data_IF_418540210752
#
_entry.id   IF_418540210752
#
_cell.length_a   1.000
_cell.length_b   1.000
_cell.length_c   1.000
_cell.angle_alpha   90.00
_cell.angle_beta   90.00
_cell.angle_gamma   90.00
#
_symmetry.space_group_name_H-M   'P 1'
#
loop_
_entity.id
_entity.type
_entity.pdbx_description
1 polymer ?
#
# COMPACT_ATOMS: atom_id res chain seq x y z
N UNK A 1 -14.01 30.49 -21.40
CA UNK A 1 -12.27 29.89 -22.03
C UNK A 1 -12.88 28.60 -22.53
N UNK A 2 -12.35 28.78 -23.48
CA UNK A 2 -12.18 27.50 -24.47
C UNK A 2 -11.53 26.33 -24.27
N UNK A 3 -12.24 25.50 -23.89
CA UNK A 3 -10.81 24.02 -23.68
C UNK A 3 -10.53 24.06 -25.16
N UNK A 4 -9.31 23.89 -25.42
CA UNK A 4 -8.18 23.65 -26.31
C UNK A 4 -8.46 22.17 -26.50
N UNK A 5 -9.00 21.62 -27.35
CA UNK A 5 -9.00 20.16 -27.65
C UNK A 5 -8.08 19.54 -27.73
N UNK A 6 -7.40 19.07 -26.42
CA UNK A 6 -6.10 18.15 -26.62
C UNK A 6 -5.84 17.01 -28.08
N UNK A 7 -4.71 17.80 -29.10
CA UNK A 7 -4.70 17.15 -30.10
C UNK A 7 -4.01 16.00 -29.65
N UNK A 8 -4.77 14.79 -30.08
CA UNK A 8 -4.33 13.81 -29.77
C UNK A 8 -3.44 12.70 -30.22
N UNK A 9 -2.91 13.52 -31.27
CA UNK A 9 -1.48 13.10 -32.28
C UNK A 9 -0.28 13.69 -32.00
N UNK A 10 -0.24 13.77 -30.09
CA UNK A 10 1.33 14.22 -30.13
C UNK A 10 1.89 13.55 -28.57
N UNK A 11 3.11 13.21 -29.07
CA UNK A 11 3.66 12.19 -28.10
C UNK A 11 3.84 12.42 -26.85
N UNK A 12 3.24 11.39 -25.72
CA UNK A 12 3.21 11.97 -24.11
C UNK A 12 5.10 12.40 -23.59
N UNK A 13 5.02 13.64 -23.54
CA UNK A 13 6.45 14.09 -23.00
C UNK A 13 6.49 13.92 -21.55
N UNK A 14 7.37 13.03 -20.95
CA UNK A 14 7.57 12.84 -19.18
C UNK A 14 8.83 12.59 -19.35
N UNK A 15 8.99 12.91 -17.66
CA UNK A 15 10.47 13.29 -17.06
C UNK A 15 10.17 12.18 -15.67
N UNK A 16 10.62 11.16 -16.28
CA UNK A 16 10.97 10.00 -14.72
C UNK A 16 12.34 9.88 -14.41
N UNK A 17 12.24 10.27 -12.91
CA UNK A 17 13.33 10.14 -12.47
C UNK A 17 14.22 8.84 -12.92
N UNK A 18 15.25 8.86 -11.71
CA UNK A 18 16.49 7.44 -11.43
C UNK A 18 15.88 6.95 -10.72
N UNK A 19 15.39 7.05 -10.10
CA UNK A 19 15.10 6.74 -8.72
C UNK A 19 12.98 5.96 -8.99
N UNK A 20 13.20 6.20 -9.61
CA UNK A 20 11.31 5.85 -10.35
C UNK A 20 11.28 4.03 -10.55
N UNK A 21 10.52 3.41 -10.39
CA UNK A 21 10.52 2.26 -10.86
C UNK A 21 10.87 1.57 -12.22
N UNK A 22 11.44 0.93 -12.58
CA UNK A 22 11.60 0.59 -13.91
C UNK A 22 10.43 0.01 -14.62
N UNK A 23 9.77 -0.68 -14.08
CA UNK A 23 8.08 -0.62 -14.39
C UNK A 23 7.29 0.08 -15.32
N UNK A 24 7.42 1.64 -14.19
CA UNK A 24 6.93 2.66 -14.96
C UNK A 24 7.00 2.95 -16.40
N UNK A 25 8.51 2.92 -16.21
CA UNK A 25 9.13 3.17 -17.94
C UNK A 25 8.89 2.35 -18.94
N UNK A 26 8.48 1.17 -18.93
CA UNK A 26 7.76 -0.07 -19.58
C UNK A 26 6.36 0.50 -19.85
N UNK A 27 5.70 1.01 -18.69
CA UNK A 27 4.01 1.35 -19.05
C UNK A 27 3.60 2.53 -20.07
N UNK A 28 4.95 3.50 -19.66
CA UNK A 28 5.52 4.42 -20.21
C UNK A 28 5.47 4.52 -22.09
N UNK A 29 4.61 4.19 -22.72
CA UNK A 29 4.07 4.69 -24.38
C UNK A 29 5.56 4.89 -25.34
N UNK A 30 5.33 4.28 -26.04
CA UNK A 30 6.41 4.73 -27.46
C UNK A 30 6.56 5.97 -27.54
N UNK A 31 7.15 6.75 -26.77
CA UNK A 31 7.25 8.16 -27.18
C UNK A 31 8.57 8.90 -26.49
N UNK A 32 9.00 10.26 -26.87
CA UNK A 32 10.37 10.71 -26.78
C UNK A 32 10.45 11.85 -25.57
N UNK A 33 11.49 10.49 -24.55
CA UNK A 33 12.15 10.87 -23.39
C UNK A 33 13.18 12.59 -23.81
N UNK A 34 12.58 13.48 -22.87
CA UNK A 34 13.20 14.73 -22.90
C UNK A 34 14.46 14.66 -21.83
N UNK A 35 15.57 14.88 -21.95
CA UNK A 35 16.83 14.95 -20.50
C UNK A 35 16.20 15.22 -19.57
N UNK A 36 16.80 15.19 -18.64
CA UNK A 36 16.36 16.36 -16.96
C UNK A 36 17.05 17.31 -17.36
N UNK A 37 16.61 18.66 -17.86
CA UNK A 37 16.96 19.91 -17.29
C UNK A 37 16.96 19.91 -15.71
N UNK A 38 18.19 19.99 -14.99
CA UNK A 38 17.85 20.26 -13.63
C UNK A 38 17.06 21.53 -13.65
N UNK A 39 15.49 21.43 -12.78
CA UNK A 39 14.72 22.88 -12.38
C UNK A 39 14.16 23.35 -12.62
N UNK A 40 14.04 23.02 -14.71
CA UNK A 40 13.02 23.99 -14.96
C UNK A 40 12.26 22.85 -15.69
N UNK A 41 11.03 23.18 -15.96
CA UNK A 41 9.71 22.67 -16.49
C UNK A 41 9.90 23.25 -17.89
N UNK A 42 9.72 22.39 -18.74
CA UNK A 42 10.21 22.84 -20.02
C UNK A 42 8.87 23.32 -20.82
N UNK A 43 7.81 23.68 -20.23
CA UNK A 43 6.07 23.74 -21.08
C UNK A 43 5.81 22.77 -21.13
N UNK A 44 6.80 21.36 -21.89
CA UNK A 44 6.33 20.59 -22.94
C UNK A 44 6.28 19.58 -21.87
N UNK A 45 7.22 18.85 -20.81
CA UNK A 45 6.65 17.62 -19.88
C UNK A 45 5.27 17.88 -19.06
N UNK A 46 4.54 16.58 -19.62
CA UNK A 46 2.84 16.58 -18.86
C UNK A 46 3.15 15.46 -17.78
N UNK A 47 3.93 14.44 -17.76
CA UNK A 47 4.15 13.78 -16.37
C UNK A 47 5.09 13.59 -15.67
N UNK A 48 5.48 13.69 -14.81
CA UNK A 48 6.35 13.73 -13.65
C UNK A 48 5.89 13.32 -12.79
N UNK A 49 7.38 11.60 -12.70
CA UNK A 49 7.50 11.15 -11.47
C UNK A 49 9.11 10.53 -10.87
N UNK A 50 8.67 10.95 -9.92
CA UNK A 50 10.07 11.15 -9.00
C UNK A 50 10.06 9.98 -7.48
N UNK A 51 11.25 9.15 -7.51
CA UNK A 51 10.92 8.38 -6.18
C UNK A 51 11.03 9.04 -4.92
N UNK A 52 11.13 10.67 -4.75
CA UNK A 52 11.08 11.51 -3.75
C UNK A 52 10.07 12.20 -3.55
N UNK A 53 10.03 13.18 -2.27
CA UNK A 53 9.00 13.99 -2.81
C UNK A 53 9.56 15.45 -3.70
N UNK A 54 8.94 16.76 -4.11
CA UNK A 54 9.22 17.53 -4.70
C UNK A 54 9.44 18.50 -3.67
N UNK A 55 10.10 19.72 -4.00
CA UNK A 55 10.38 20.76 -2.99
C UNK A 55 9.07 21.61 -3.67
N UNK A 56 9.16 22.73 -2.26
CA UNK A 56 8.16 23.92 -2.19
C UNK A 56 8.01 24.71 -3.82
N UNK A 57 9.66 25.13 -4.70
CA UNK A 57 9.12 25.27 -5.89
C UNK A 57 8.53 24.79 -6.80
N UNK A 58 9.38 23.27 -6.63
CA UNK A 58 8.74 22.47 -7.68
C UNK A 58 7.03 22.13 -7.89
N UNK A 59 6.25 22.86 -6.76
CA UNK A 59 5.02 22.86 -6.78
C UNK A 59 4.69 24.06 -7.58
N UNK A 60 5.28 25.52 -6.85
CA UNK A 60 5.22 26.88 -6.91
C UNK A 60 5.27 26.47 -8.59
N UNK A 61 6.03 26.05 -9.96
CA UNK A 61 6.10 26.30 -10.73
C UNK A 61 5.02 25.33 -11.69
N UNK A 62 4.25 24.52 -10.99
CA UNK A 62 4.20 23.42 -11.69
C UNK A 62 2.53 23.63 -12.80
N UNK A 63 2.40 24.05 -13.67
CA UNK A 63 1.46 24.21 -14.78
C UNK A 63 0.43 23.07 -14.71
N UNK A 64 -1.02 24.05 -14.76
CA UNK A 64 -2.27 23.35 -14.92
C UNK A 64 -2.28 22.13 -15.49
N UNK A 65 -1.66 21.91 -16.86
CA UNK A 65 -1.90 20.50 -17.43
C UNK A 65 -0.62 19.45 -17.56
N UNK A 66 0.37 19.66 -16.13
CA UNK A 66 1.25 18.95 -16.04
C UNK A 66 0.78 17.47 -14.60
N UNK A 67 1.23 16.31 -14.55
CA UNK A 67 0.59 15.41 -13.65
C UNK A 67 1.93 15.45 -12.78
N UNK A 68 1.93 15.22 -11.98
CA UNK A 68 2.82 14.98 -10.72
C UNK A 68 2.74 14.16 -9.34
N UNK A 69 3.53 13.65 -9.12
CA UNK A 69 3.67 11.98 -8.42
C UNK A 69 3.16 11.98 -6.93
N UNK A 70 3.44 13.25 -7.04
CA UNK A 70 3.31 13.53 -4.61
C UNK A 70 2.29 14.75 -4.44
N UNK A 71 1.65 14.64 -3.75
CA UNK A 71 0.71 16.01 -3.46
C UNK A 71 1.82 16.18 -2.30
N UNK A 72 2.12 17.74 -2.07
CA UNK A 72 2.24 18.46 -0.65
C UNK A 72 1.62 17.98 1.01
N UNK A 73 2.78 18.17 1.37
CA UNK A 73 2.08 17.91 3.06
C UNK A 73 1.48 16.29 3.40
N UNK A 74 1.49 15.34 2.40
CA UNK A 74 0.66 14.10 2.55
C UNK A 74 1.73 13.23 3.70
N UNK A 75 2.74 13.77 3.82
CA UNK A 75 3.62 12.70 5.05
C UNK A 75 3.28 12.29 6.35
N UNK A 76 1.95 13.26 6.41
CA UNK A 76 1.34 12.85 7.83
C UNK A 76 1.23 11.32 7.92
N UNK A 77 0.54 10.60 7.20
CA UNK A 77 -0.21 9.06 6.87
C UNK A 77 1.23 8.68 6.51
N UNK A 78 2.12 8.69 5.91
CA UNK A 78 3.35 7.52 5.69
C UNK A 78 4.40 7.93 6.54
N UNK A 79 4.57 8.23 7.14
CA UNK A 79 5.58 7.81 8.49
C UNK A 79 4.48 7.14 9.88
N UNK A 80 5.01 6.14 10.12
CA UNK A 80 4.61 5.16 11.54
C UNK A 80 4.01 5.93 12.59
N UNK A 81 5.34 7.15 12.89
CA UNK A 81 4.52 7.60 14.27
C UNK A 81 3.75 9.03 13.86
N UNK A 82 3.56 9.39 13.00
CA UNK A 82 2.78 10.31 12.59
C UNK A 82 1.63 9.93 12.05
N UNK A 83 1.20 8.66 11.78
CA UNK A 83 -0.28 8.21 11.14
C UNK A 83 -0.81 7.57 12.38
N UNK A 84 0.54 6.82 13.64
CA UNK A 84 -0.33 6.86 14.98
C UNK A 84 -0.85 8.04 15.52
N UNK A 85 -0.23 9.23 15.41
CA UNK A 85 -0.44 10.22 16.47
C UNK A 85 -1.93 10.60 15.72
N UNK A 86 -2.03 10.60 14.01
CA UNK A 86 -3.25 11.42 13.58
C UNK A 86 -4.08 10.33 13.87
N UNK A 87 -4.25 8.93 13.73
CA UNK A 87 -5.39 7.79 13.95
C UNK A 87 -6.12 7.69 15.49
N UNK A 88 -5.06 7.82 16.51
CA UNK A 88 -5.56 8.18 17.71
C UNK A 88 -6.25 9.50 18.05
N UNK A 89 -5.99 10.54 17.34
CA UNK A 89 -6.80 11.71 17.44
C UNK A 89 -8.10 11.89 16.49
N UNK A 90 -8.18 10.95 15.65
CA UNK A 90 -9.13 10.73 15.19
C UNK A 90 -9.88 9.73 16.01
N UNK A 91 -9.61 8.56 16.40
CA UNK A 91 -10.04 7.92 17.68
C UNK A 91 -10.70 8.56 19.21
N UNK A 92 -10.15 9.03 19.35
CA UNK A 92 -10.55 10.17 20.53
C UNK A 92 -12.10 10.59 20.15
N UNK A 93 -12.04 11.80 19.00
CA UNK A 93 -12.81 12.68 18.39
C UNK A 93 -13.85 12.34 17.98
N UNK A 94 -13.79 10.55 16.96
CA UNK A 94 -14.98 10.15 16.41
C UNK A 94 -15.57 8.46 16.94
N UNK A 95 -14.28 8.13 17.90
CA UNK A 95 -14.57 7.10 18.64
C UNK A 95 -14.61 5.72 17.91
N UNK A 96 -15.55 4.92 18.25
CA UNK A 96 -15.34 3.44 17.87
C UNK A 96 -15.29 3.32 16.15
N UNK A 97 -15.57 4.12 15.34
CA UNK A 97 -15.38 4.45 14.03
C UNK A 97 -13.74 4.17 13.15
N UNK A 98 -12.76 5.01 14.24
CA UNK A 98 -11.77 4.58 13.93
C UNK A 98 -10.83 3.55 14.75
N UNK A 99 -11.53 2.53 15.41
CA UNK A 99 -10.87 1.36 16.01
C UNK A 99 -10.55 0.00 15.06
N UNK A 100 -9.82 0.65 13.67
CA UNK A 100 -9.26 -0.14 13.00
C UNK A 100 -7.89 -0.13 12.61
N UNK A 101 -7.13 0.60 13.56
CA UNK A 101 -5.80 0.71 13.79
C UNK A 101 -5.28 -0.21 15.26
N UNK A 102 -4.76 -0.55 15.69
CA UNK A 102 -4.50 -1.27 16.78
C UNK A 102 -3.49 -0.47 18.02
N UNK A 103 -3.91 -0.72 18.81
CA UNK A 103 -3.40 0.29 20.35
C UNK A 103 -1.58 0.50 19.57
N UNK A 104 -1.43 1.81 19.88
CA UNK A 104 0.17 2.25 20.04
C UNK A 104 0.58 3.38 20.97
N UNK A 105 1.77 3.10 20.57
CA UNK A 105 2.69 4.40 21.52
C UNK A 105 3.98 4.74 21.09
N UNK A 106 4.40 5.91 20.69
CA UNK A 106 5.37 6.36 20.11
C UNK A 106 7.01 6.50 21.08
N UNK A 107 7.71 5.77 20.64
CA UNK A 107 8.96 5.80 21.96
C UNK A 107 10.09 6.39 21.29
N UNK A 108 10.82 7.52 22.25
CA UNK A 108 10.87 7.15 23.48
C UNK A 108 9.48 8.13 24.14
N UNK A 109 8.69 8.82 23.71
CA UNK A 109 8.35 9.90 24.17
C UNK A 109 6.91 9.82 24.98
N UNK A 110 6.34 8.48 24.59
CA UNK A 110 5.87 7.73 25.23
C UNK A 110 5.46 6.65 26.05
N UNK A 111 7.41 6.30 26.22
CA UNK A 111 7.84 5.40 26.86
C UNK A 111 6.81 4.82 28.02
N UNK A 112 6.86 5.86 29.03
CA UNK A 112 6.34 5.80 30.66
C UNK A 112 4.90 5.91 30.65
N UNK A 113 4.34 6.07 29.34
CA UNK A 113 2.46 5.82 29.32
C UNK A 113 1.90 4.41 28.54
N UNK A 114 3.81 3.57 28.27
CA UNK A 114 3.46 2.28 27.75
C UNK A 114 3.62 1.63 29.26
N UNK A 115 4.74 1.76 29.37
CA UNK A 115 4.95 1.13 30.78
C UNK A 115 3.82 0.98 31.52
N UNK A 116 3.48 1.98 32.18
CA UNK A 116 1.82 1.83 33.17
C UNK A 116 0.57 0.99 32.44
N UNK A 117 1.07 1.20 30.53
CA UNK A 117 -0.43 0.40 30.11
C UNK A 117 -0.44 -0.78 30.95
N UNK A 118 1.01 -1.59 30.12
CA UNK A 118 1.60 -3.22 30.26
C UNK A 118 1.73 -3.71 31.71
N UNK A 119 1.48 -2.78 32.97
CA UNK A 119 1.82 -2.98 34.20
C UNK A 119 -0.02 -3.38 34.38
N UNK A 120 -1.02 -2.10 34.14
CA UNK A 120 -1.93 -2.53 34.57
C UNK A 120 -2.61 -3.95 33.56
N UNK A 121 -2.37 -4.12 32.50
CA UNK A 121 -2.85 -5.00 31.90
C UNK A 121 -2.52 -6.10 32.28
N UNK A 122 -1.13 -6.38 32.69
CA UNK A 122 -0.02 -7.23 33.87
C UNK A 122 -0.90 -8.34 34.80
N UNK A 123 -0.99 -7.32 35.76
CA UNK A 123 -1.88 -7.60 36.62
C UNK A 123 -3.63 -8.05 36.63
N UNK A 124 -4.33 -7.89 35.39
CA UNK A 124 -5.56 -8.45 34.65
C UNK A 124 -5.02 -9.81 34.49
N UNK A 125 -3.86 -10.05 34.26
CA UNK A 125 -3.53 -11.33 33.68
C UNK A 125 -3.30 -11.43 31.85
N UNK A 126 -3.37 -10.37 31.63
CA UNK A 126 -2.84 -10.21 29.87
C UNK A 126 -1.70 -10.64 29.63
N UNK A 127 -1.76 -11.74 28.23
CA UNK A 127 -0.34 -12.01 27.71
C UNK A 127 0.03 -11.02 26.21
N UNK A 128 -0.40 -10.00 26.62
CA UNK A 128 -0.62 -9.43 24.52
C UNK A 128 1.02 -9.60 24.34
N UNK A 129 0.82 -9.68 22.62
CA UNK A 129 2.22 -9.63 22.13
C UNK A 129 2.89 -8.46 21.28
N UNK A 130 3.15 -7.42 21.42
CA UNK A 130 3.81 -6.29 20.39
C UNK A 130 4.63 -6.62 20.00
N UNK A 131 4.71 -5.63 18.69
CA UNK A 131 5.71 -5.90 17.90
C UNK A 131 6.36 -3.62 17.81
N UNK A 132 7.56 -4.19 17.87
CA UNK A 132 8.12 -2.39 17.37
C UNK A 132 8.96 -2.64 16.05
N UNK A 133 8.50 -1.24 15.53
CA UNK A 133 8.75 -0.55 14.44
C UNK A 133 9.32 0.74 14.10
N UNK A 134 10.84 0.73 14.01
CA UNK A 134 11.60 1.98 13.84
C UNK A 134 11.15 2.70 13.08
N UNK A 135 10.92 3.70 13.53
CA UNK A 135 10.14 5.12 12.22
C UNK A 135 10.68 5.25 11.09
N UNK A 136 12.41 5.22 11.21
CA UNK A 136 12.75 5.76 10.16
C UNK A 136 13.60 4.67 9.19
N UNK A 137 13.17 3.23 9.69
CA UNK A 137 13.53 2.64 8.63
C UNK A 137 12.59 1.58 7.76
N UNK A 138 12.89 1.10 6.32
CA UNK A 138 11.66 0.45 5.66
C UNK A 138 12.12 -0.80 5.40
N UNK A 139 11.88 -1.53 5.02
CA UNK A 139 11.95 -3.32 4.26
C UNK A 139 11.88 -4.27 5.40
N UNK A 140 11.34 -3.72 6.81
CA UNK A 140 11.39 -4.83 7.97
C UNK A 140 12.45 -4.42 8.73
N UNK A 141 13.73 -3.76 8.33
CA UNK A 141 14.58 -3.75 9.29
C UNK A 141 14.86 -3.07 10.34
N UNK A 142 15.10 -3.75 11.79
CA UNK A 142 14.96 -3.44 12.87
C UNK A 142 13.02 -3.93 13.55
N UNK A 143 12.19 -4.45 12.71
CA UNK A 143 11.24 -4.94 13.09
C UNK A 143 11.31 -6.42 13.91
N UNK A 144 10.56 -6.11 15.53
CA UNK A 144 10.72 -7.11 16.13
C UNK A 144 9.12 -7.34 17.10
N UNK A 145 8.91 -8.64 17.17
CA UNK A 145 7.59 -9.16 17.94
C UNK A 145 7.98 -9.42 19.05
N UNK A 146 7.54 -9.04 20.26
CA UNK A 146 7.83 -9.52 21.51
C UNK A 146 6.86 -9.63 22.90
N UNK A 147 6.99 -10.27 23.96
CA UNK A 147 6.06 -10.59 25.02
C UNK A 147 6.35 -9.53 25.90
N UNK A 148 7.53 -9.86 26.31
CA UNK A 148 8.30 -8.92 27.74
C UNK A 148 8.79 -7.97 27.71
N UNK A 149 8.63 -6.76 28.38
CA UNK A 149 8.82 -5.54 28.79
C UNK A 149 10.87 -5.62 28.35
N UNK A 150 11.35 -6.45 29.34
CA UNK A 150 13.09 -6.12 29.16
C UNK A 150 13.17 -6.81 27.46
N UNK A 151 12.67 -7.23 26.31
CA UNK A 151 12.98 -8.07 25.15
C UNK A 151 12.81 -6.31 24.36
N UNK A 152 12.20 -5.35 24.78
CA UNK A 152 12.39 -3.64 23.90
C UNK A 152 13.34 -3.18 24.12
N UNK A 153 14.62 -3.19 22.88
CA UNK A 153 14.88 -2.47 22.36
C UNK A 153 14.91 -1.43 21.47
N UNK A 154 15.54 -0.29 21.43
CA UNK A 154 14.92 0.74 20.38
C UNK A 154 16.22 1.73 20.48
N UNK A 155 16.97 2.42 19.43
CA UNK A 155 17.92 3.45 19.50
C UNK A 155 17.58 4.66 18.90
N UNK A 156 16.03 4.39 18.26
CA UNK A 156 15.72 5.61 17.67
C UNK A 156 14.23 5.53 17.48
N UNK A 157 13.63 6.41 17.22
CA UNK A 157 12.59 6.90 17.28
C UNK A 157 11.43 5.43 16.59
N UNK A 158 10.70 4.91 17.55
CA UNK A 158 9.69 3.82 16.84
C UNK A 158 8.66 3.97 17.88
N UNK A 159 7.51 3.54 17.00
CA UNK A 159 6.23 2.72 17.30
C UNK A 159 6.03 1.23 18.55
N UNK A 160 5.62 1.05 19.14
CA UNK A 160 5.28 0.14 19.88
C UNK A 160 4.02 -0.43 19.86
N UNK A 161 3.59 -1.32 19.21
CA UNK A 161 2.17 -1.66 18.55
C UNK A 161 1.85 -3.05 19.14
N UNK A 162 0.42 -3.12 19.98
CA UNK A 162 -0.43 -4.30 19.91
C UNK A 162 0.04 -5.17 18.63
N UNK A 163 0.10 -6.44 19.26
CA UNK A 163 0.64 -7.16 17.72
C UNK A 163 -1.03 -7.64 17.37
N UNK A 164 -1.21 -8.41 16.04
CA UNK A 164 -2.55 -8.89 16.12
C UNK A 164 -2.33 -10.42 16.27
N UNK A 165 -2.49 -10.69 17.49
CA UNK A 165 -2.10 -11.99 17.14
C UNK A 165 -2.53 -13.78 17.04
N UNK A 166 -4.29 -12.96 16.66
CA UNK A 166 -4.89 -14.01 15.84
C UNK A 166 -5.46 -13.27 14.19
N UNK A 167 -4.25 -13.27 13.13
CA UNK A 167 -4.34 -13.51 11.61
C UNK A 167 -5.34 -14.56 11.32
N UNK A 168 -5.98 -13.64 10.32
CA UNK A 168 -6.73 -14.83 9.58
C UNK A 168 -5.66 -16.27 8.82
N UNK A 169 -5.67 -16.78 8.86
CA UNK A 169 -4.35 -17.71 8.20
C UNK A 169 -5.06 -18.61 6.98
N UNK A 170 -4.56 -18.73 5.98
CA UNK A 170 -3.66 -19.58 4.69
C UNK A 170 -3.43 -20.90 5.08
N UNK A 171 -3.98 -21.60 5.31
CA UNK A 171 -3.37 -23.09 5.87
C UNK A 171 -2.53 -23.38 6.78
N UNK A 172 -2.91 -22.62 7.55
CA UNK A 172 -1.69 -22.46 9.29
C UNK A 172 -0.34 -21.17 8.65
N UNK A 173 -0.50 -20.65 7.23
CA UNK A 173 0.16 -19.46 7.20
C UNK A 173 -0.13 -17.88 7.43
N UNK A 174 0.22 -17.10 7.90
CA UNK A 174 0.42 -15.89 7.96
C UNK A 174 1.12 -15.60 6.69
N UNK A 175 2.07 -15.95 6.48
CA UNK A 175 3.27 -15.81 5.23
C UNK A 175 3.67 -16.70 4.89
N UNK A 176 5.28 -16.92 4.80
CA UNK A 176 5.99 -17.75 4.35
C UNK A 176 6.17 -19.18 5.24
N UNK A 177 6.17 -18.77 6.62
CA UNK A 177 6.12 -20.30 7.47
C UNK A 177 5.27 -20.31 8.42
N UNK A 178 4.74 -21.41 8.84
CA UNK A 178 3.94 -21.79 9.80
C UNK A 178 3.91 -20.70 10.76
N UNK A 179 2.56 -20.34 11.66
CA UNK A 179 2.36 -18.89 12.26
C UNK A 179 2.31 -19.50 13.71
N UNK A 180 2.99 -19.32 14.44
CA UNK A 180 3.02 -19.61 15.79
C UNK A 180 3.30 -18.44 16.79
N UNK A 181 2.49 -18.57 18.12
CA UNK A 181 3.28 -17.35 19.06
C UNK A 181 3.66 -17.97 20.18
N UNK A 182 4.22 -19.25 19.59
CA UNK A 182 5.73 -19.83 20.86
C UNK A 182 6.69 -19.73 20.50
N UNK A 183 6.88 -18.98 18.92
CA UNK A 183 8.55 -18.66 18.02
C UNK A 183 8.56 -17.41 17.69
N UNK A 184 8.34 -16.39 18.28
CA UNK A 184 7.97 -14.71 18.10
C UNK A 184 9.23 -14.15 17.20
N UNK A 185 10.28 -15.12 17.16
CA UNK A 185 11.84 -14.75 16.47
C UNK A 185 11.81 -15.35 14.98
N UNK A 186 10.56 -16.37 14.76
CA UNK A 186 10.26 -16.81 13.22
C UNK A 186 9.91 -15.18 12.65
N UNK A 187 10.84 -14.28 12.10
CA UNK A 187 10.31 -13.26 11.64
C UNK A 187 9.75 -13.40 9.91
N UNK A 188 9.35 -14.97 9.44
CA UNK A 188 9.01 -15.09 7.93
C UNK A 188 7.84 -15.43 8.67
N UNK A 189 7.36 -16.19 9.70
CA UNK A 189 5.93 -16.31 10.28
C UNK A 189 5.12 -14.88 10.80
N UNK A 190 5.85 -14.31 11.14
CA UNK A 190 5.24 -13.04 11.97
C UNK A 190 5.25 -11.73 10.75
N UNK A 191 6.67 -11.45 9.83
CA UNK A 191 6.59 -10.17 9.48
C UNK A 191 5.85 -10.43 7.71
N UNK A 192 4.86 -9.09 7.52
CA UNK A 192 4.39 -9.19 5.93
C UNK A 192 5.48 -9.01 4.63
N UNK A 193 6.55 -8.13 5.49
CA UNK A 193 7.60 -7.74 4.28
C UNK A 193 7.83 -8.78 3.09
N UNK A 194 8.11 -8.34 1.75
CA UNK A 194 8.19 -9.17 0.88
C UNK A 194 9.77 -9.33 0.58
N UNK A 195 10.77 -8.20 1.38
CA UNK A 195 11.93 -7.89 1.19
C UNK A 195 12.59 -8.95 2.51
N UNK A 196 11.65 -9.52 3.15
CA UNK A 196 12.39 -10.93 4.69
C UNK A 196 11.78 -12.06 4.03
N UNK A 197 10.54 -12.00 3.68
CA UNK A 197 9.96 -13.00 3.11
C UNK A 197 10.75 -13.87 1.74
N UNK A 198 11.72 -13.39 0.79
CA UNK A 198 12.01 -13.44 -0.42
C UNK A 198 13.46 -14.32 0.10
N UNK A 199 13.78 -14.13 1.41
CA UNK A 199 14.77 -15.09 2.09
C UNK A 199 14.63 -15.97 2.95
N UNK A 200 13.33 -16.33 2.75
CA UNK A 200 12.77 -17.58 3.87
C UNK A 200 13.26 -19.18 2.82
N UNK A 201 13.72 -20.19 3.40
CA UNK A 201 13.34 -21.35 3.03
C UNK A 201 12.68 -22.02 2.43
N UNK A 202 11.53 -21.37 2.91
CA UNK A 202 9.98 -22.30 2.63
C UNK A 202 10.01 -21.52 1.16
N UNK A 203 10.20 -20.32 0.68
CA UNK A 203 9.60 -19.47 -0.41
C UNK A 203 9.59 -20.41 -1.50
N UNK A 204 9.93 -21.26 -1.88
CA UNK A 204 9.52 -21.90 -3.29
C UNK A 204 9.62 -23.20 -2.98
N UNK A 205 9.23 -23.56 -1.74
CA UNK A 205 8.72 -25.10 -1.33
C UNK A 205 6.83 -25.33 -1.77
N UNK A 206 6.22 -26.05 -1.93
CA UNK A 206 4.33 -26.60 -2.11
C UNK A 206 4.05 -26.17 -1.26
N UNK A 207 2.94 -25.56 -0.68
CA UNK A 207 2.62 -25.30 0.59
C UNK A 207 0.98 -25.62 0.12
N UNK A 208 0.64 -26.99 1.25
CA UNK A 208 -1.46 -26.87 0.75
C UNK A 208 -1.57 -25.57 1.27
N UNK A 209 -2.73 -25.90 -0.07
CA UNK A 209 -3.70 -25.12 -0.82
C UNK A 209 -2.85 -23.24 -1.37
N UNK A 210 -2.06 -22.93 -0.36
CA UNK A 210 -0.76 -21.84 -0.94
C UNK A 210 -0.35 -21.94 -2.63
N UNK A 211 -0.32 -23.22 -2.53
CA UNK A 211 0.85 -23.66 -4.16
C UNK A 211 2.49 -22.75 -3.15
N UNK A 212 3.18 -22.77 -4.78
CA UNK A 212 4.90 -22.25 -4.42
C UNK A 212 5.07 -20.85 -4.51
N UNK A 213 5.43 -19.99 -3.40
CA UNK A 213 5.95 -18.64 -3.32
C UNK A 213 4.74 -18.05 -2.37
N UNK A 214 4.25 -16.78 -2.18
CA UNK A 214 3.83 -16.03 -1.12
C UNK A 214 2.75 -14.94 -1.29
N UNK A 215 2.47 -14.92 -2.62
CA UNK A 215 1.85 -13.92 -3.34
C UNK A 215 0.69 -14.50 -3.97
N UNK A 216 -0.64 -13.79 -3.66
CA UNK A 216 -1.85 -14.30 -4.28
C UNK A 216 -2.28 -12.63 -4.93
N UNK A 217 -3.02 -13.05 -6.10
CA UNK A 217 -3.65 -11.83 -6.86
C UNK A 217 -5.18 -11.92 -5.59
N UNK A 218 -5.95 -11.12 -5.87
CA UNK A 218 -7.38 -10.91 -5.69
C UNK A 218 -8.50 -12.14 -6.07
N UNK A 219 -7.96 -12.29 -7.35
CA UNK A 219 -9.13 -13.38 -7.75
C UNK A 219 -8.92 -14.79 -6.73
N UNK A 220 -7.44 -14.88 -6.80
CA UNK A 220 -7.24 -16.03 -6.09
C UNK A 220 -7.45 -16.15 -4.62
N UNK A 221 -7.74 -14.49 -3.84
CA UNK A 221 -7.75 -14.99 -2.64
C UNK A 221 -9.21 -14.45 -2.04
N UNK A 222 -10.24 -14.39 -3.20
CA UNK A 222 -11.85 -14.07 -3.19
C UNK A 222 -12.10 -15.92 -3.67
N UNK A 223 -11.45 -16.30 -4.71
CA UNK A 223 -11.92 -17.89 -4.55
C UNK A 223 -11.54 -18.35 -3.13
N UNK A 224 -10.53 -18.26 -2.38
CA UNK A 224 -10.14 -18.79 -1.27
C UNK A 224 -10.91 -18.70 -0.26
N UNK A 225 -11.52 -16.96 0.11
CA UNK A 225 -12.36 -16.70 0.76
C UNK A 225 -13.83 -17.19 0.79
N UNK A 226 -13.76 -17.45 -0.25
CA UNK A 226 -15.30 -17.53 -0.24
C UNK A 226 -15.49 -19.44 -0.63
N UNK A 227 -14.82 -19.73 -0.33
CA UNK A 227 -14.78 -21.18 -0.22
C UNK A 227 -14.80 -21.93 1.50
N UNK A 228 -14.28 -20.79 2.28
CA UNK A 228 -14.54 -20.97 3.49
C UNK A 228 -15.86 -19.66 4.11
N UNK A 229 -16.75 -19.86 3.66
CA UNK A 229 -18.22 -18.64 3.92
C UNK A 229 -17.21 -17.92 4.45
N UNK A 230 -16.33 -16.88 4.05
CA UNK A 230 -16.19 -15.51 4.14
C UNK A 230 -16.60 -14.63 3.16
N UNK A 231 -17.39 -13.36 3.54
CA UNK A 231 -17.91 -12.59 2.80
C UNK A 231 -16.95 -11.93 2.03
N UNK A 232 -15.98 -11.71 0.88
CA UNK A 232 -15.09 -10.69 0.40
C UNK A 232 -15.92 -9.72 0.14
N UNK A 233 -16.97 -9.40 -0.44
CA UNK A 233 -17.61 -8.15 -0.87
C UNK A 233 -17.98 -7.01 0.30
N UNK A 234 -18.02 -7.72 1.39
CA UNK A 234 -18.13 -7.32 3.09
C UNK A 234 -16.59 -6.54 3.13
N UNK A 235 -15.37 -7.89 3.39
CA UNK A 235 -13.99 -7.36 3.15
C UNK A 235 -13.60 -6.05 2.61
N UNK A 236 -14.05 -5.95 1.30
CA UNK A 236 -13.83 -5.00 0.47
C UNK A 236 -14.14 -3.73 0.82
N UNK A 237 -15.48 -3.43 1.06
CA UNK A 237 -16.21 -2.00 1.39
C UNK A 237 -15.85 -1.95 2.65
N UNK A 238 -15.27 -2.93 3.71
CA UNK A 238 -14.73 -2.19 4.63
C UNK A 238 -13.37 -1.69 4.69
N UNK A 239 -12.76 -2.47 3.67
CA UNK A 239 -11.18 -1.99 3.29
C UNK A 239 -11.42 -0.32 2.58
N UNK A 240 -12.32 0.00 1.75
CA UNK A 240 -12.43 1.29 0.80
C UNK A 240 -13.23 2.59 2.09
N UNK A 241 -13.95 1.76 2.90
CA UNK A 241 -14.24 2.85 4.17
C UNK A 241 -12.79 3.26 5.30
N UNK A 242 -12.25 2.33 5.16
CA UNK A 242 -10.72 2.44 5.97
C UNK A 242 -9.66 3.06 5.41
N UNK A 243 -9.54 3.15 4.20
CA UNK A 243 -8.79 3.98 3.09
C UNK A 243 -9.54 5.62 3.08
N UNK A 244 -10.78 5.91 2.99
CA UNK A 244 -11.68 7.08 2.90
C UNK A 244 -11.41 7.65 4.40
N UNK A 245 -11.57 7.13 5.69
CA UNK A 245 -11.27 7.67 6.91
C UNK A 245 -10.00 7.93 7.01
N UNK A 246 -9.14 7.42 6.39
CA UNK A 246 -7.55 7.36 7.19
C UNK A 246 -6.97 8.56 6.25
N UNK A 247 -7.86 8.85 4.73
CA UNK A 247 -7.55 10.07 3.41
C UNK A 247 -8.16 10.97 4.14
N UNK A 248 -9.28 11.14 4.78
CA UNK A 248 -10.55 12.70 4.97
C UNK A 248 -9.70 13.69 5.83
N UNK A 249 -8.79 13.04 6.85
CA UNK A 249 -8.21 14.25 7.63
C UNK A 249 -7.16 14.52 6.87
N UNK A 250 -6.28 14.18 6.13
CA UNK A 250 -5.20 15.02 5.06
C UNK A 250 -5.69 15.44 3.79
N UNK A 251 -6.60 15.37 3.19
CA UNK A 251 -7.83 15.81 2.19
C UNK A 251 -7.44 16.99 2.80
N UNK A 252 -8.09 17.74 3.92
CA UNK A 252 -7.71 18.64 4.48
C UNK A 252 -6.57 19.76 4.47
N UNK A 253 -5.49 19.33 4.69
CA UNK A 253 -4.25 19.79 4.66
C UNK A 253 -3.41 19.69 3.38
N UNK A 254 -4.13 19.17 2.48
CA UNK A 254 -3.71 19.20 1.29
C UNK A 254 -3.94 20.72 0.56
N UNK A 255 -2.91 21.43 0.08
CA UNK A 255 -3.50 22.66 -0.55
C UNK A 255 -4.00 22.48 -1.87
N UNK A 256 -5.04 23.61 -2.37
CA UNK A 256 -5.81 23.96 -3.57
C UNK A 256 -4.71 23.46 -4.93
N UNK A 257 -4.26 24.11 -4.77
CA UNK A 257 -3.14 24.13 -5.57
C UNK A 257 -1.36 23.74 -5.45
N UNK A 258 -0.30 23.19 -6.07
CA UNK A 258 -1.28 22.65 -7.69
C UNK A 258 -2.41 22.03 -7.82
N UNK A 259 -2.79 21.77 -8.84
CA UNK A 259 -4.21 20.81 -9.24
C UNK A 259 -3.78 19.63 -10.21
N UNK A 260 -2.68 19.68 -10.31
CA UNK A 260 -1.64 18.54 -11.28
C UNK A 260 -1.32 17.01 -10.34
N UNK A 261 -1.94 17.09 -8.90
CA UNK A 261 -0.49 16.31 -8.36
C UNK A 261 -1.66 14.81 -7.81
N UNK A 262 -1.15 13.95 -8.14
CA UNK A 262 -1.53 12.93 -7.49
C UNK A 262 -0.83 11.65 -6.93
N UNK A 263 -1.01 10.79 -6.55
CA UNK A 263 -0.64 9.73 -5.38
C UNK A 263 -0.46 8.01 -5.10
N UNK A 264 0.25 7.09 -5.68
CA UNK A 264 0.16 6.21 -5.26
C UNK A 264 0.45 5.67 -4.29
N UNK A 265 -0.45 5.10 -3.44
CA UNK A 265 -0.32 5.08 -1.96
C UNK A 265 -0.42 3.20 -2.04
N UNK A 266 0.04 2.93 -0.90
CA UNK A 266 0.31 1.28 -0.85
C UNK A 266 -0.21 1.02 0.35
N UNK A 267 -0.92 0.98 0.42
CA UNK A 267 -2.25 0.09 2.22
C UNK A 267 -1.84 -1.22 2.65
N UNK A 268 -1.15 -1.38 3.55
CA UNK A 268 -0.93 -2.83 3.76
C UNK A 268 -2.53 -3.41 5.23
N UNK A 269 -2.94 -3.91 5.07
CA UNK A 269 -3.71 -4.33 5.57
C UNK A 269 -3.85 -5.79 6.41
N UNK A 270 -4.25 -6.05 7.38
CA UNK A 270 -4.37 -7.37 7.96
C UNK A 270 -5.65 -7.46 8.64
N UNK A 271 -6.29 -9.22 8.20
CA UNK A 271 -7.81 -9.50 8.62
C UNK A 271 -7.49 -10.24 10.12
N UNK A 272 -8.39 -10.38 10.70
CA UNK A 272 -8.03 -11.28 12.08
C UNK A 272 -9.17 -12.20 11.89
N UNK A 273 -9.22 -13.37 12.45
CA UNK A 273 -10.22 -14.37 12.69
C UNK A 273 -11.70 -13.82 12.99
N UNK A 274 -11.99 -12.55 13.47
CA UNK A 274 -13.41 -12.44 13.59
C UNK A 274 -13.92 -11.30 11.94
N UNK A 275 -12.99 -11.41 11.00
CA UNK A 275 -13.02 -11.00 10.20
C UNK A 275 -13.01 -9.25 10.05
N UNK A 276 -12.23 -8.63 11.26
CA UNK A 276 -11.86 -7.66 11.33
C UNK A 276 -10.72 -6.74 10.53
N UNK A 277 -11.09 -5.89 9.84
CA UNK A 277 -9.60 -5.69 9.14
C UNK A 277 -9.09 -4.46 9.86
N UNK A 278 -7.43 -4.55 9.80
CA UNK A 278 -6.56 -3.55 10.55
C UNK A 278 -5.83 -3.39 9.25
N UNK A 279 -5.62 -1.79 9.21
CA UNK A 279 -4.42 -1.16 9.09
C UNK A 279 -3.00 -1.21 9.52
N UNK A 280 -1.92 -1.48 8.91
CA UNK A 280 -0.83 -1.53 9.60
C UNK A 280 0.36 -0.77 9.06
N UNK A 281 0.40 -0.25 7.96
CA UNK A 281 0.67 1.00 7.73
C UNK A 281 0.38 1.29 6.26
N UNK A 282 1.10 3.04 5.76
CA UNK A 282 0.58 3.41 4.56
C UNK A 282 1.96 3.83 3.69
N UNK A 283 2.40 3.15 2.98
CA UNK A 283 3.95 3.82 1.91
C UNK A 283 3.88 4.78 1.02
N UNK A 284 4.85 5.47 1.14
CA UNK A 284 4.98 6.14 -0.16
C UNK A 284 5.51 5.37 -1.14
N UNK A 285 4.94 5.77 -2.22
CA UNK A 285 5.91 4.97 -3.40
C UNK A 285 5.70 3.49 -2.95
N UNK A 286 4.55 2.83 -2.66
CA UNK A 286 4.57 1.42 -3.18
C UNK A 286 5.82 0.64 -4.41
N UNK A 287 6.48 -0.65 -3.80
CA UNK A 287 6.92 -1.64 -4.57
C UNK A 287 6.59 -1.90 -5.63
N UNK A 288 7.13 -1.07 -6.70
CA UNK A 288 6.62 -2.02 -8.05
C UNK A 288 8.22 -2.17 -8.66
N UNK A 289 8.46 -3.32 -8.28
CA UNK A 289 9.45 -4.78 -9.27
C UNK A 289 8.43 -5.45 -9.30
N UNK A 290 9.53 -6.44 -10.40
CA UNK A 290 8.75 -7.22 -10.81
C UNK A 290 9.44 -8.39 -10.36
N UNK A 291 9.13 -9.28 -9.20
CA UNK A 291 9.68 -10.46 -8.99
C UNK A 291 9.00 -12.27 -9.44
N UNK A 292 7.95 -11.75 -9.38
CA UNK A 292 7.03 -12.95 -10.15
C UNK A 292 6.01 -12.76 -11.38
N UNK A 293 5.68 -13.55 -11.80
CA UNK A 293 4.37 -13.13 -13.00
C UNK A 293 3.05 -12.67 -12.18
N UNK A 294 3.01 -12.96 -11.07
CA UNK A 294 1.78 -12.70 -10.16
C UNK A 294 1.96 -10.69 -10.04
N UNK A 295 3.14 -10.30 -9.68
CA UNK A 295 3.65 -9.01 -9.66
C UNK A 295 3.33 -8.27 -10.69
N UNK A 296 3.28 -8.81 -12.13
CA UNK A 296 3.35 -8.41 -13.53
C UNK A 296 2.34 -8.11 -13.66
N UNK A 297 0.95 -9.35 -13.68
CA UNK A 297 -0.37 -9.76 -13.94
C UNK A 297 -1.01 -8.51 -12.57
N UNK A 298 -0.08 -7.62 -11.67
CA UNK A 298 -1.03 -6.74 -10.63
C UNK A 298 -0.51 -5.23 -11.20
N UNK A 299 0.63 -5.44 -11.66
CA UNK A 299 1.28 -3.84 -11.36
C UNK A 299 1.34 -3.17 -12.67
N UNK A 300 1.14 -4.21 -13.59
CA UNK A 300 1.72 -3.38 -14.93
C UNK A 300 -0.19 -3.02 -15.70
N UNK A 301 -0.99 -4.02 -14.90
CA UNK A 301 -2.65 -2.82 -15.54
C UNK A 301 -2.75 -2.02 -14.37
N UNK A 302 -2.27 -2.18 -13.01
CA UNK A 302 -2.63 -0.89 -12.06
C UNK A 302 -2.11 0.57 -12.96
N UNK A 303 -0.74 0.37 -13.23
CA UNK A 303 -0.13 1.46 -14.02
C UNK A 303 -1.04 1.72 -15.13
N UNK A 304 -0.86 1.44 -15.95
CA UNK A 304 -1.70 1.28 -17.01
C UNK A 304 -3.11 2.56 -16.13
N UNK A 305 -3.95 2.00 -15.62
CA UNK A 305 -5.59 2.89 -15.41
C UNK A 305 -5.17 3.56 -14.66
N UNK A 306 -3.81 3.90 -13.59
CA UNK A 306 -3.64 5.00 -13.39
C UNK A 306 -3.14 6.08 -13.97
N UNK A 307 -2.71 5.61 -15.37
CA UNK A 307 -2.21 6.77 -16.63
C UNK A 307 -3.46 7.20 -16.81
N UNK A 308 -4.73 6.46 -17.61
CA UNK A 308 -5.63 6.41 -18.19
C UNK A 308 -6.69 7.81 -17.43
N UNK A 309 -6.51 7.18 -15.79
CA UNK A 309 -7.36 8.38 -15.00
C UNK A 309 -6.80 9.44 -14.72
N UNK A 310 -5.60 9.50 -15.19
CA UNK A 310 -4.66 11.03 -14.55
C UNK A 310 -5.36 11.42 -16.34
N UNK A 311 -5.68 11.01 -17.25
CA UNK A 311 -5.92 11.53 -18.56
C UNK A 311 -4.70 12.17 -19.10
N UNK A 312 -3.44 11.18 -19.14
CA UNK A 312 -1.61 10.56 -19.11
C UNK A 312 -1.21 9.83 -20.35
N UNK A 313 -2.52 9.00 -20.77
CA UNK A 313 -2.66 8.22 -21.70
C UNK A 313 -3.33 8.75 -23.14
N UNK A 314 -2.95 8.55 -23.65
CA UNK A 314 -2.07 8.10 -25.06
C UNK A 314 -2.34 8.84 -26.03
N UNK A 315 -0.95 8.95 -27.12
CA UNK A 315 -0.66 9.47 -28.76
C UNK A 315 -1.86 7.88 -29.57
N UNK A 316 -2.99 7.31 -29.25
CA UNK A 316 -3.26 6.22 -30.23
C UNK A 316 -3.95 5.72 -29.58
N UNK A 317 -5.32 6.27 -30.22
CA UNK A 317 -6.84 6.23 -29.98
C UNK A 317 -7.13 4.52 -29.73
N UNK A 318 -6.05 3.47 -30.40
CA UNK A 318 -6.17 2.14 -30.76
C UNK A 318 -5.76 1.43 -29.53
N UNK A 319 -4.90 1.71 -28.77
CA UNK A 319 -4.34 0.93 -27.65
C UNK A 319 -5.63 1.40 -26.71
N UNK A 320 -6.30 2.23 -26.40
CA UNK A 320 -7.28 2.79 -25.56
C UNK A 320 -8.61 1.74 -26.05
N UNK A 321 -8.73 1.46 -27.28
CA UNK A 321 -10.19 0.93 -27.72
C UNK A 321 -9.40 -0.43 -27.63
N UNK A 322 -8.15 -1.03 -27.81
CA UNK A 322 -7.97 -2.66 -27.65
C UNK A 322 -7.92 -2.87 -26.00
N UNK A 323 -7.81 -1.92 -24.92
CA UNK A 323 -7.40 -2.50 -24.02
C UNK A 323 -9.05 -2.45 -23.15
N UNK A 324 -10.21 -1.47 -24.34
CA UNK A 324 -11.16 -1.59 -23.74
C UNK A 324 -12.19 -2.80 -24.09
N UNK A 325 -11.74 -3.16 -25.03
CA UNK A 325 -12.05 -4.35 -25.81
C UNK A 325 -11.49 -5.63 -25.29
N UNK A 326 -10.22 -5.62 -24.45
CA UNK A 326 -9.63 -6.48 -23.58
C UNK A 326 -10.46 -6.99 -22.46
N UNK A 327 -11.25 -5.17 -21.81
CA UNK A 327 -11.43 -5.47 -20.31
C UNK A 327 -12.88 -6.48 -20.60
N UNK A 328 -13.70 -5.77 -21.46
CA UNK A 328 -14.72 -6.23 -22.09
C UNK A 328 -14.70 -7.47 -22.14
N UNK A 329 -13.78 -8.50 -23.06
CA UNK A 329 -13.54 -9.54 -23.04
C UNK A 329 -13.12 -10.71 -21.53
N UNK A 330 -12.75 -9.73 -20.92
CA UNK A 330 -12.49 -10.71 -19.44
C UNK A 330 -13.98 -10.45 -18.84
N UNK A 331 -14.56 -10.24 -19.35
CA UNK A 331 -16.10 -9.64 -18.12
C UNK A 331 -17.39 -10.96 -19.07
N UNK A 332 -16.55 -12.10 -19.98
CA UNK A 332 -17.66 -12.62 -20.64
C UNK A 332 -17.82 -13.93 -19.46
N UNK A 333 -19.18 -13.95 -18.74
CA UNK A 333 -19.85 -14.60 -18.15
C UNK A 333 -19.87 -15.80 -18.85
N UNK A 334 -19.35 -17.34 -17.95
CA UNK A 334 -18.95 -18.57 -18.00
C UNK A 334 -20.47 -18.67 -19.59
N UNK A 335 -20.21 -19.64 -20.36
CA UNK A 335 -21.65 -19.53 -21.46
C UNK A 335 -22.33 -20.73 -20.36
N UNK A 336 -23.70 -20.59 -19.98
CA UNK A 336 -24.31 -21.84 -19.93
C UNK A 336 -24.36 -23.28 -20.98
N UNK A 337 -23.41 -23.79 -20.94
CA UNK A 337 -23.67 -25.02 -21.48
C UNK A 337 -25.33 -25.64 -21.29
N UNK A 338 -25.65 -25.44 -22.71
CA UNK A 338 -26.81 -26.04 -23.48
C UNK A 338 -26.92 -27.73 -23.13
N UNK A 339 -27.55 -27.82 -22.21
CA UNK A 339 -28.08 -29.54 -22.08
C UNK A 339 -29.11 -29.74 -22.87
N UNK A 340 -28.48 -30.50 -24.25
CA UNK A 340 -29.61 -31.27 -25.32
C UNK A 340 -29.50 -32.32 -24.81
N UNK A 341 -31.47 -32.22 -24.76
CA UNK A 341 -31.60 -34.05 -24.42
C UNK A 341 -31.12 -35.10 -25.18
#
# INVERSE_FOLDING_TARGET
>A
MMYEERNINKPLVYRIGDSSPALLRQVGFHTKKEKPAIGIYTGKVQYINTGSRFRKTDYEECQNFQRMNHFPKTSIITKKDTLVRLLRTMKFLYGPVYDFFPLSFSVPIEFKKYMRYIQQEQEQGDKSVWICKPADLSRGRGIFVFRELHELAYDCNAVVQKYIDNPLLISGYKFDEPYSLNNLGNVFSHLTNTSINKLSPSLNQEKDDVGPGCKWNFAKLKEHLSGRDIDWDKIWERIKALVILTLLPVAQEVPPQPQGCFELYGFDFIIDTDVKTWILEINLSPALSVDTEVDLSVKRPLLLDMMLLLDVAADDGDLAYEFKKQLDKSNIKPKRQSNSC
#
